data_IF_649884088570
#
_entry.id   IF_649884088570
#
_cell.length_a   1.000
_cell.length_b   1.000
_cell.length_c   1.000
_cell.angle_alpha   90.00
_cell.angle_beta   90.00
_cell.angle_gamma   90.00
#
_symmetry.space_group_name_H-M   'P 1'
#
loop_
_entity.id
_entity.type
_entity.pdbx_description
1 polymer ?
#
# COMPACT_ATOMS: atom_id res chain seq x y z
N UNK A 1 -16.44 42.33 -18.48
CA UNK A 1 -16.98 39.98 -18.87
C UNK A 1 -15.18 39.70 -18.43
N UNK A 2 -15.62 39.06 -17.77
CA UNK A 2 -14.01 37.43 -17.30
C UNK A 2 -14.06 37.38 -16.13
N UNK A 3 -15.15 36.58 -15.85
CA UNK A 3 -15.14 35.31 -14.48
C UNK A 3 -14.00 34.45 -14.79
N UNK A 4 -12.98 34.94 -13.74
CA UNK A 4 -12.04 33.99 -13.83
C UNK A 4 -12.49 32.61 -12.87
N UNK A 5 -13.03 31.49 -13.20
CA UNK A 5 -13.34 30.41 -12.75
C UNK A 5 -12.08 29.74 -11.68
N UNK A 6 -12.28 30.60 -10.22
CA UNK A 6 -11.49 30.04 -9.15
C UNK A 6 -11.99 28.68 -9.34
N UNK A 7 -11.08 27.80 -9.89
CA UNK A 7 -11.23 26.15 -9.97
C UNK A 7 -10.87 26.10 -8.24
N UNK A 8 -12.02 25.99 -7.40
CA UNK A 8 -11.89 25.18 -6.19
C UNK A 8 -11.01 24.22 -6.32
N UNK A 9 -9.67 24.37 -5.76
CA UNK A 9 -8.56 23.09 -5.49
C UNK A 9 -9.26 22.56 -3.79
N UNK A 10 -10.56 21.96 -4.06
CA UNK A 10 -11.04 20.67 -3.20
C UNK A 10 -9.69 19.95 -2.32
N UNK A 11 -9.16 20.04 -1.36
CA UNK A 11 -7.82 19.35 -0.42
C UNK A 11 -8.75 18.44 -0.35
N UNK A 12 -8.76 17.17 -1.50
CA UNK A 12 -9.29 15.79 -1.12
C UNK A 12 -8.16 15.02 -0.52
N UNK A 13 -7.64 15.13 0.41
CA UNK A 13 -6.38 14.80 1.41
C UNK A 13 -7.36 12.81 1.25
N UNK A 14 -6.76 11.95 0.69
CA UNK A 14 -6.77 10.22 1.03
C UNK A 14 -6.29 9.90 2.30
N UNK A 15 -7.09 9.88 3.20
CA UNK A 15 -6.89 8.93 4.81
C UNK A 15 -6.29 7.35 4.68
N UNK A 16 -5.11 7.57 5.53
CA UNK A 16 -4.82 6.31 5.63
C UNK A 16 -4.35 5.77 6.82
N UNK A 17 -5.70 5.29 7.21
CA UNK A 17 -5.57 4.40 8.95
C UNK A 17 -5.09 3.42 9.33
N UNK A 18 -4.02 3.87 10.37
CA UNK A 18 -3.30 2.64 11.07
C UNK A 18 -4.31 2.11 11.55
N UNK A 19 -4.28 0.83 12.01
CA UNK A 19 -5.36 0.14 13.57
C UNK A 19 -4.33 -0.62 14.29
N UNK A 20 -3.43 -0.92 13.38
CA UNK A 20 -2.36 -1.49 13.99
C UNK A 20 -0.90 -1.26 14.29
N UNK A 21 -0.71 -0.02 14.75
CA UNK A 21 0.86 0.49 15.25
C UNK A 21 2.34 -0.50 15.32
N UNK A 22 2.33 -0.61 14.07
CA UNK A 22 4.06 -1.85 14.08
C UNK A 22 4.67 -1.35 13.21
N UNK A 23 6.08 -1.09 13.53
CA UNK A 23 6.96 -0.54 12.20
C UNK A 23 6.79 -1.42 10.87
N UNK A 24 6.10 -2.60 10.94
CA UNK A 24 5.30 -2.96 9.12
C UNK A 24 4.51 -2.61 8.55
N UNK A 25 3.37 -2.05 9.22
CA UNK A 25 2.43 -1.67 8.76
C UNK A 25 2.38 0.14 8.97
N UNK A 26 3.12 0.91 9.63
CA UNK A 26 3.66 2.22 9.53
C UNK A 26 4.32 2.20 8.79
N UNK A 27 5.47 1.39 8.28
CA UNK A 27 6.40 1.22 7.07
C UNK A 27 5.48 1.60 5.53
N UNK A 28 4.14 0.48 5.91
CA UNK A 28 2.87 0.03 4.51
C UNK A 28 2.38 1.31 4.47
N UNK A 29 1.98 1.94 5.67
CA UNK A 29 1.30 3.23 5.31
C UNK A 29 2.05 4.49 4.79
N UNK A 30 3.71 4.26 4.96
CA UNK A 30 4.50 5.18 4.73
C UNK A 30 4.61 5.26 2.89
N UNK A 31 4.44 3.68 2.09
CA UNK A 31 4.49 3.02 1.12
C UNK A 31 2.90 3.78 0.52
N UNK A 32 2.13 3.50 0.64
CA UNK A 32 0.66 3.72 0.34
C UNK A 32 0.92 5.45 0.24
N UNK A 33 1.33 6.33 1.13
CA UNK A 33 1.23 7.53 1.22
C UNK A 33 2.09 7.88 -0.07
N UNK A 34 3.53 7.72 -0.31
CA UNK A 34 4.48 7.77 -1.02
C UNK A 34 3.78 7.24 -2.76
N UNK A 35 3.70 6.16 -3.05
CA UNK A 35 2.49 5.89 -4.22
C UNK A 35 1.40 6.83 -4.61
N UNK A 36 0.76 6.87 -3.55
CA UNK A 36 -0.69 7.86 -4.03
C UNK A 36 -0.17 9.17 -4.38
N UNK A 37 0.79 9.98 -3.92
CA UNK A 37 1.49 10.88 -4.08
C UNK A 37 2.03 11.30 -5.36
N UNK A 38 2.56 10.18 -5.81
CA UNK A 38 3.25 10.12 -7.25
C UNK A 38 2.24 9.52 -8.13
N UNK A 39 1.04 9.33 -7.80
CA UNK A 39 0.57 8.82 -8.73
C UNK A 39 -0.57 9.81 -8.79
N UNK A 40 -0.68 11.05 -7.83
CA UNK A 40 -1.66 12.38 -7.84
C UNK A 40 -0.93 13.52 -8.58
N UNK A 41 0.59 12.94 -8.62
CA UNK A 41 1.70 14.54 -8.15
C UNK A 41 1.38 15.28 -7.56
N UNK A 42 1.45 15.05 -6.49
CA UNK A 42 1.08 16.16 -5.25
C UNK A 42 1.31 15.13 -3.89
N UNK A 43 2.71 15.30 -3.33
CA UNK A 43 3.02 14.33 -2.25
C UNK A 43 2.46 14.47 -1.14
N UNK A 44 1.64 15.79 -1.04
CA UNK A 44 0.67 15.83 0.26
C UNK A 44 -0.78 15.20 0.40
N UNK A 45 -1.05 14.34 -0.66
CA UNK A 45 -2.91 13.91 -1.22
C UNK A 45 -2.56 12.80 0.07
N UNK A 46 -1.61 11.70 0.45
CA UNK A 46 -1.78 11.13 1.64
C UNK A 46 -1.77 11.45 3.18
N UNK A 47 -2.82 11.04 3.44
CA UNK A 47 -2.15 11.83 5.51
C UNK A 47 -2.34 10.83 5.92
N UNK A 48 -1.48 9.75 6.46
CA UNK A 48 -1.63 8.88 7.78
C UNK A 48 -2.10 9.49 8.81
N UNK A 49 -2.83 8.60 9.31
CA UNK A 49 -3.80 8.80 10.58
C UNK A 49 -3.77 7.87 11.44
N UNK A 50 -3.03 7.64 12.80
CA UNK A 50 -2.93 6.86 13.47
C UNK A 50 -4.37 6.64 15.05
N UNK A 51 -5.96 6.92 14.18
CA UNK A 51 -7.02 6.70 14.79
C UNK A 51 -7.88 5.79 14.76
N UNK A 52 -7.98 4.56 15.53
CA UNK A 52 -9.01 3.55 15.44
C UNK A 52 -10.52 3.56 14.67
N UNK A 53 -11.04 4.64 15.28
CA UNK A 53 -12.28 5.40 14.93
C UNK A 53 -12.37 5.89 13.77
N UNK A 54 -11.39 6.21 13.09
CA UNK A 54 -11.49 7.02 11.68
C UNK A 54 -11.99 5.85 10.46
N UNK A 55 -12.94 6.21 9.97
CA UNK A 55 -13.65 5.22 8.78
C UNK A 55 -13.60 5.92 8.10
N UNK A 56 -12.94 7.07 7.45
CA UNK A 56 -13.49 7.73 6.44
C UNK A 56 -11.68 7.95 5.82
N UNK A 57 -11.16 6.92 4.55
CA UNK A 57 -10.11 6.22 4.16
C UNK A 57 -9.73 5.27 4.21
N UNK A 58 -8.65 4.66 3.46
CA UNK A 58 -8.27 3.55 3.70
C UNK A 58 -7.36 3.15 5.05
N UNK A 59 -8.18 1.94 5.69
CA UNK A 59 -7.81 1.32 6.44
C UNK A 59 -6.82 0.52 6.38
N UNK A 60 -5.39 0.20 7.12
CA UNK A 60 -4.60 -0.68 7.41
C UNK A 60 -4.34 -1.48 8.80
N UNK A 61 -4.35 -2.97 8.49
CA UNK A 61 -4.40 -3.86 9.72
C UNK A 61 -4.49 -4.95 9.27
N UNK A 62 -4.55 -5.98 10.46
CA UNK A 62 -4.61 -7.35 10.80
C UNK A 62 -6.01 -8.46 10.28
N UNK A 63 -6.32 -9.02 9.95
CA UNK A 63 -7.72 -9.75 9.74
C UNK A 63 -8.37 -9.57 11.09
N UNK A 64 -7.81 -9.82 12.05
CA UNK A 64 -8.46 -9.55 13.56
C UNK A 64 -9.25 -8.59 13.51
N UNK A 65 -8.26 -7.35 12.91
CA UNK A 65 -8.90 -5.52 13.34
C UNK A 65 -10.25 -5.25 12.45
N UNK A 66 -10.21 -6.52 11.34
CA UNK A 66 -11.84 -6.54 10.79
C UNK A 66 -12.28 -7.50 10.54
N UNK A 67 -12.37 -8.11 11.19
CA UNK A 67 -13.74 -9.69 11.72
C UNK A 67 -13.13 -10.98 10.84
N UNK A 68 -12.10 -10.47 10.11
CA UNK A 68 -11.82 -11.66 9.22
C UNK A 68 -11.30 -12.74 9.34
N UNK A 69 -11.56 -13.97 9.23
CA UNK A 69 -11.18 -15.13 9.56
C UNK A 69 -9.85 -15.95 9.18
N UNK A 70 -9.10 -16.29 9.43
CA UNK A 70 -7.91 -17.10 9.28
C UNK A 70 -7.70 -18.48 9.55
N UNK A 71 -8.46 -19.35 9.80
CA UNK A 71 -8.93 -20.64 9.49
C UNK A 71 -7.91 -21.61 8.64
N UNK A 72 -8.17 -20.87 7.40
CA UNK A 72 -7.80 -21.15 5.91
C UNK A 72 -6.14 -21.31 6.23
N UNK A 73 -5.95 -20.92 7.29
CA UNK A 73 -4.32 -20.54 6.95
C UNK A 73 -4.11 -21.90 8.00
N UNK A 74 -3.12 -22.41 7.98
CA UNK A 74 -2.32 -23.34 8.63
C UNK A 74 -1.12 -22.74 9.98
N UNK A 75 -0.91 -21.66 9.58
CA UNK A 75 -0.26 -20.86 10.74
C UNK A 75 -0.18 -19.79 10.38
N UNK A 76 -0.91 -18.94 11.04
CA UNK A 76 -1.30 -16.99 10.47
C UNK A 76 -0.12 -15.94 10.70
N UNK A 77 1.09 -16.80 11.54
CA UNK A 77 2.26 -15.74 11.53
C UNK A 77 2.98 -16.13 11.16
N UNK A 78 3.57 -17.10 10.12
CA UNK A 78 4.01 -17.80 8.86
C UNK A 78 3.13 -17.49 7.31
N UNK A 79 2.50 -18.09 7.64
CA UNK A 79 1.42 -18.24 6.05
C UNK A 79 0.83 -16.69 5.80
N UNK A 80 1.23 -16.32 4.60
CA UNK A 80 0.99 -14.70 4.25
C UNK A 80 -0.69 -15.15 3.51
N UNK A 81 -1.97 -14.12 3.58
CA UNK A 81 -2.73 -13.95 2.95
C UNK A 81 -3.20 -12.40 3.58
N UNK A 82 -4.15 -12.25 2.42
CA UNK A 82 -4.39 -10.80 2.40
C UNK A 82 -5.93 -10.53 1.56
N UNK A 83 -6.48 -9.47 2.23
CA UNK A 83 -7.93 -9.02 1.78
C UNK A 83 -7.55 -7.90 1.76
N UNK A 84 -8.48 -7.54 0.24
CA UNK A 84 -8.53 -6.20 0.16
C UNK A 84 -10.09 -5.46 -0.30
N UNK A 85 -10.54 -4.62 0.58
CA UNK A 85 -11.48 -4.52 0.05
C UNK A 85 -11.77 -2.40 -0.16
N UNK A 86 -11.28 -2.04 -0.95
CA UNK A 86 -11.14 -0.34 -1.11
C UNK A 86 -12.28 -0.13 -2.19
N UNK A 87 -12.90 0.74 -2.27
CA UNK A 87 -14.22 1.61 -3.19
C UNK A 87 -14.21 2.90 -2.85
N UNK A 88 -14.26 3.57 -3.36
CA UNK A 88 -13.96 5.47 -3.64
C UNK A 88 -12.97 5.33 -2.87
N UNK A 89 -11.74 4.79 -2.85
CA UNK A 89 -10.60 5.79 -2.06
C UNK A 89 -10.95 5.31 -0.36
N UNK A 90 -12.14 4.23 0.05
CA UNK A 90 -12.45 4.33 1.51
C UNK A 90 -12.68 2.32 1.27
N UNK A 91 -12.44 2.15 2.76
CA UNK A 91 -12.14 0.24 2.96
C UNK A 91 -11.15 -0.13 3.66
N UNK A 92 -10.47 -0.94 3.57
CA UNK A 92 -9.10 -1.76 3.90
C UNK A 92 -8.35 -2.18 2.93
N UNK A 93 -7.26 -2.67 3.26
CA UNK A 93 -6.16 -3.50 3.19
C UNK A 93 -5.76 -4.19 4.43
N UNK A 94 -6.16 -5.80 4.77
CA UNK A 94 -6.00 -6.45 5.32
C UNK A 94 -5.05 -7.60 5.29
N UNK A 95 -4.14 -8.11 6.55
CA UNK A 95 -3.19 -9.18 6.06
C UNK A 95 -3.36 -10.57 7.37
N UNK A 96 -3.42 -10.96 7.16
CA UNK A 96 -2.96 -12.21 7.97
C UNK A 96 -2.04 -11.73 9.44
N UNK A 97 -0.94 -11.17 8.61
CA UNK A 97 0.07 -11.22 9.80
C UNK A 97 0.65 -9.87 8.94
N UNK A 98 1.71 -8.64 10.07
CA UNK A 98 2.52 -7.74 9.68
C UNK A 98 2.70 -7.54 8.36
N UNK A 99 3.78 -8.54 7.92
CA UNK A 99 4.19 -8.72 6.23
C UNK A 99 2.95 -8.60 4.93
N UNK A 100 2.21 -9.50 5.55
CA UNK A 100 0.95 -9.03 4.78
C UNK A 100 0.28 -8.20 4.44
N UNK A 101 0.35 -7.08 5.83
CA UNK A 101 -0.59 -5.81 5.24
C UNK A 101 0.76 -4.94 3.98
N UNK A 102 1.93 -4.87 4.42
CA UNK A 102 2.72 -4.73 3.56
C UNK A 102 2.43 -5.39 1.86
N UNK A 103 2.59 -6.47 1.73
CA UNK A 103 1.98 -7.14 0.85
C UNK A 103 0.75 -7.27 0.22
N UNK A 104 -0.13 -6.72 0.89
CA UNK A 104 -1.71 -6.07 0.42
C UNK A 104 -1.37 -4.60 -0.06
N UNK A 105 -0.56 -4.14 0.59
CA UNK A 105 -0.48 -2.44 0.12
C UNK A 105 -0.09 -2.63 -1.29
N UNK A 106 1.25 -3.21 -1.76
CA UNK A 106 1.57 -3.27 -2.91
C UNK A 106 1.31 -4.05 -4.06
N UNK A 107 0.15 -5.12 -3.37
CA UNK A 107 -0.58 -6.10 -4.35
C UNK A 107 -1.78 -4.74 -4.86
N UNK A 108 -2.47 -3.88 -4.12
CA UNK A 108 -3.44 -2.63 -4.17
C UNK A 108 -2.88 -1.95 -5.19
N UNK A 109 -1.70 -1.47 -5.20
CA UNK A 109 -0.54 -0.05 -6.05
C UNK A 109 -0.73 -1.11 -7.31
N UNK A 110 -0.41 -2.83 -7.51
CA UNK A 110 -0.12 -3.31 -8.68
C UNK A 110 -1.43 -3.17 -9.30
N UNK A 111 -2.62 -3.37 -8.41
CA UNK A 111 -3.70 -3.65 -9.18
C UNK A 111 -4.08 -1.86 -10.01
N UNK A 112 -3.86 -1.02 -9.16
CA UNK A 112 -3.84 0.21 -9.90
C UNK A 112 -2.68 0.71 -10.73
N UNK A 113 -1.86 -0.29 -11.21
CA UNK A 113 -1.49 -0.47 -12.37
C UNK A 113 -0.16 0.20 -11.67
N UNK A 114 0.69 0.59 -10.95
CA UNK A 114 2.21 0.22 -10.22
C UNK A 114 3.17 -0.59 -10.92
N UNK A 115 4.14 -0.49 -11.03
CA UNK A 115 5.32 -1.70 -11.30
C UNK A 115 6.76 -1.25 -10.73
N UNK A 116 6.90 -2.51 -10.23
CA UNK A 116 8.97 -2.55 -9.45
C UNK A 116 9.79 -3.38 -10.33
N UNK A 117 10.03 -2.99 -12.08
CA UNK A 117 10.55 -4.11 -12.59
C UNK A 117 12.66 -4.58 -11.99
N UNK A 118 12.80 -3.09 -11.52
CA UNK A 118 14.04 -3.75 -10.47
C UNK A 118 14.27 -2.52 -9.63
N UNK A 119 15.35 -2.28 -8.33
CA UNK A 119 15.53 -1.29 -7.98
C UNK A 119 15.71 -0.04 -8.13
N UNK A 120 15.53 0.79 -7.20
CA UNK A 120 15.81 2.50 -7.87
C UNK A 120 14.30 3.11 -8.47
N UNK A 121 14.52 4.06 -9.15
CA UNK A 121 13.56 5.55 -9.17
C UNK A 121 13.74 4.75 -10.90
N UNK A 122 14.62 4.47 -11.48
CA UNK A 122 14.25 3.97 -12.87
C UNK A 122 14.35 2.37 -13.48
N UNK A 123 13.51 2.02 -11.85
CA UNK A 123 12.93 0.71 -12.18
C UNK A 123 11.69 0.64 -11.63
N UNK A 124 11.08 1.65 -11.47
CA UNK A 124 9.59 2.11 -11.59
C UNK A 124 8.54 2.70 -12.59
N UNK A 125 7.25 2.20 -12.34
CA UNK A 125 6.77 2.63 -13.62
C UNK A 125 5.33 3.05 -12.29
N UNK A 126 5.23 3.95 -12.62
CA UNK A 126 3.84 4.23 -11.38
C UNK A 126 2.67 5.91 -12.83
N UNK A 127 1.69 4.74 -13.20
CA UNK A 127 0.76 5.69 -14.00
C UNK A 127 0.29 7.14 -13.01
N UNK A 128 0.23 8.01 -13.75
CA UNK A 128 -0.62 9.61 -13.37
C UNK A 128 -2.02 9.13 -13.25
N UNK A 129 -2.78 9.52 -12.06
CA UNK A 129 -4.31 9.25 -12.00
C UNK A 129 -4.74 9.54 -11.18
N UNK A 130 -6.06 10.11 -10.92
CA UNK A 130 -6.86 10.41 -10.04
C UNK A 130 -7.19 9.48 -8.59
N UNK A 131 -6.83 9.56 -7.47
CA UNK A 131 -6.65 8.98 -6.32
C UNK A 131 -7.39 9.01 -5.34
N UNK A 132 -8.28 10.29 -5.55
CA UNK A 132 -9.87 10.05 -4.81
C UNK A 132 -11.04 9.11 -4.85
N UNK A 133 -10.31 8.46 -6.00
CA UNK A 133 -12.06 7.01 -6.51
C UNK A 133 -11.17 6.31 -6.56
N UNK A 134 -10.35 5.70 -6.22
CA UNK A 134 -9.45 4.28 -6.31
C UNK A 134 -10.89 2.62 -5.91
N UNK A 135 -10.35 2.04 -6.37
CA UNK A 135 -11.29 0.70 -5.86
C UNK A 135 -10.77 -0.58 -6.67
N UNK A 136 -10.59 -1.40 -5.44
CA UNK A 136 -10.09 -2.79 -5.60
C UNK A 136 -10.84 -3.69 -4.56
N UNK A 137 -11.03 -5.21 -5.41
CA UNK A 137 -11.54 -6.01 -4.38
C UNK A 137 -11.00 -7.13 -5.06
N UNK A 138 -9.88 -7.84 -3.68
CA UNK A 138 -9.22 -9.07 -3.94
C UNK A 138 -9.02 -10.25 -2.40
N UNK A 139 -8.94 -10.87 -2.80
CA UNK A 139 -8.22 -12.06 -1.44
C UNK A 139 -7.32 -13.15 -2.11
N UNK A 140 -6.53 -12.96 -1.64
CA UNK A 140 -5.06 -13.53 -1.88
C UNK A 140 -4.56 -14.73 -0.55
N UNK A 141 -4.14 -15.96 -1.06
CA UNK A 141 -3.05 -16.28 -0.17
C UNK A 141 -1.98 -17.25 -1.20
N UNK A 142 -0.49 -16.49 -0.46
CA UNK A 142 0.39 -17.19 -0.80
C UNK A 142 0.16 -18.43 -0.93
N UNK A 143 1.06 -19.40 -2.33
CA UNK A 143 1.27 -20.46 -2.15
C UNK A 143 2.30 -21.22 -1.73
N UNK A 144 3.27 -20.49 -1.60
CA UNK A 144 4.33 -21.23 -0.47
C UNK A 144 4.76 -20.06 0.85
N UNK A 145 4.99 -20.80 1.75
CA UNK A 145 5.28 -20.15 3.04
C UNK A 145 6.50 -18.72 2.92
N UNK A 146 7.93 -19.33 2.56
CA UNK A 146 9.01 -19.26 2.43
C UNK A 146 9.26 -18.85 0.80
N UNK A 147 9.45 -17.49 0.13
CA UNK A 147 9.46 -17.02 -0.53
C UNK A 147 10.84 -15.86 -0.27
N UNK A 148 11.84 -16.13 -1.08
CA UNK A 148 13.03 -15.17 -1.09
C UNK A 148 14.25 -15.35 -2.73
N UNK A 149 15.38 -14.62 -2.33
CA UNK A 149 16.13 -14.10 -3.72
C UNK A 149 17.45 -14.59 -2.98
N UNK A 150 18.08 -15.46 -3.45
CA UNK A 150 19.25 -15.15 -2.86
C UNK A 150 20.50 -14.23 -4.00
N UNK A 151 20.87 -13.64 -3.46
CA UNK A 151 21.73 -12.21 -3.91
C UNK A 151 23.60 -12.93 -3.79
N UNK A 152 23.87 -13.80 -4.91
CA UNK A 152 25.12 -14.76 -4.84
C UNK A 152 26.23 -14.02 -5.96
N UNK A 153 27.16 -13.78 -5.70
CA UNK A 153 27.95 -13.45 -6.49
C UNK A 153 28.21 -11.88 -7.81
N UNK A 154 27.40 -11.35 -7.09
CA UNK A 154 27.37 -9.60 -7.70
C UNK A 154 28.00 -8.63 -6.85
N UNK A 155 29.36 -8.68 -6.02
CA UNK A 155 29.81 -7.97 -5.00
C UNK A 155 30.85 -6.80 -5.89
N UNK A 156 30.12 -5.69 -6.75
CA UNK A 156 30.72 -4.27 -6.80
C UNK A 156 29.78 -3.39 -6.00
N UNK A 157 30.82 -2.45 -5.06
CA UNK A 157 29.42 -2.04 -4.45
C UNK A 157 29.00 -1.03 -4.78
N UNK A 158 29.11 -0.53 -6.30
CA UNK A 158 28.42 0.18 -6.80
C UNK A 158 26.88 -0.57 -6.99
N UNK A 159 27.02 -1.79 -7.21
CA UNK A 159 25.39 -2.87 -7.44
C UNK A 159 24.31 -2.47 -5.72
N UNK A 160 25.61 -2.58 -4.72
CA UNK A 160 24.89 -2.28 -3.37
C UNK A 160 24.33 -0.62 -3.11
N UNK A 161 24.85 -0.11 -3.61
CA UNK A 161 24.79 1.38 -3.28
C UNK A 161 23.05 1.53 -4.12
N UNK A 162 23.56 1.14 -5.74
CA UNK A 162 22.25 1.58 -6.21
C UNK A 162 21.07 0.89 -6.10
N UNK A 163 20.77 -0.28 -5.18
CA UNK A 163 19.61 -1.69 -4.18
C UNK A 163 19.07 -0.79 -3.31
N UNK A 164 19.53 0.42 -2.58
CA UNK A 164 18.81 1.10 -1.68
C UNK A 164 18.74 2.58 -1.69
N UNK A 165 18.93 2.97 -2.92
CA UNK A 165 18.50 4.20 -3.62
C UNK A 165 16.71 4.29 -3.63
#
# INVERSE_FOLDING_TARGET
MEKKDKVMMVNNKVKIVVLNSCQTVEYAAAELSKYLGIMANDEEIGSIVNDKNEKDGISLGLFKDFGISDDFLKDPELDDAIDIKVENSKGYIAGSNARSVLIGVYRFLECLGCRWLRPGKDGETIPNRDVSNLAVTLQEKASYRHRGMCIEGSVSLENMLDSVE
#
